data_IF_877240237804
#
_entry.id   IF_877240237804
#
_cell.length_a   1.000
_cell.length_b   1.000
_cell.length_c   1.000
_cell.angle_alpha   90.00
_cell.angle_beta   90.00
_cell.angle_gamma   90.00
#
_symmetry.space_group_name_H-M   'P 1'
#
loop_
_entity.id
_entity.type
_entity.pdbx_description
1 polymer ?
#
# COMPACT_ATOMS: atom_id res chain seq x y z
N UNK A 1 -17.53 21.97 19.31
CA UNK A 1 -16.03 22.71 19.53
C UNK A 1 -15.00 22.30 20.43
N UNK A 2 -15.04 22.03 21.44
CA UNK A 2 -14.77 21.10 22.60
C UNK A 2 -14.28 18.87 22.27
N UNK A 3 -15.29 18.58 21.91
CA UNK A 3 -14.77 17.05 21.38
C UNK A 3 -14.28 17.16 20.51
N UNK A 4 -14.03 17.63 19.18
CA UNK A 4 -13.37 17.90 18.28
C UNK A 4 -11.56 17.73 18.51
N UNK A 5 -11.44 19.14 19.65
CA UNK A 5 -10.32 19.70 19.91
C UNK A 5 -9.43 18.13 21.14
N UNK A 6 -10.30 17.22 21.45
CA UNK A 6 -9.25 16.28 21.88
C UNK A 6 -9.00 15.10 20.83
N UNK A 7 -9.75 14.84 19.36
CA UNK A 7 -8.76 14.68 18.41
C UNK A 7 -7.72 14.38 17.44
N UNK A 8 -7.95 16.37 17.38
CA UNK A 8 -6.52 17.07 17.51
C UNK A 8 -5.54 17.28 18.63
N UNK A 9 -5.92 17.31 19.47
CA UNK A 9 -4.53 16.63 20.73
C UNK A 9 -4.16 15.62 20.14
N UNK A 10 -5.02 14.33 20.07
CA UNK A 10 -4.48 13.00 19.67
C UNK A 10 -3.45 12.81 18.90
N UNK A 11 -4.17 13.83 17.65
CA UNK A 11 -3.53 13.83 16.35
C UNK A 11 -2.23 14.50 16.27
N UNK A 12 -1.96 15.60 17.04
CA UNK A 12 -0.87 16.46 17.20
C UNK A 12 0.46 15.19 18.09
N UNK A 13 -0.46 14.98 19.07
CA UNK A 13 0.93 13.81 20.38
C UNK A 13 1.18 12.71 19.30
N UNK A 14 0.51 12.14 18.71
CA UNK A 14 0.81 11.16 17.79
C UNK A 14 1.66 11.16 16.19
N UNK A 15 1.44 12.27 15.95
CA UNK A 15 2.04 13.08 14.85
C UNK A 15 3.68 13.30 15.52
N UNK A 16 3.58 13.52 16.65
CA UNK A 16 4.84 14.04 17.31
C UNK A 16 5.82 12.93 17.34
N UNK A 17 4.66 12.03 17.65
CA UNK A 17 6.00 10.96 18.93
C UNK A 17 6.08 9.66 17.94
N UNK A 18 4.94 9.44 17.27
CA UNK A 18 5.09 7.93 16.54
C UNK A 18 4.39 8.31 14.73
N UNK A 19 4.69 9.06 14.21
CA UNK A 19 4.79 9.98 12.96
C UNK A 19 3.59 8.66 11.87
N UNK A 20 4.08 7.28 12.31
CA UNK A 20 3.52 5.97 11.26
C UNK A 20 2.55 5.32 12.00
N UNK A 21 2.10 5.56 13.57
CA UNK A 21 1.77 4.52 14.50
C UNK A 21 -0.18 4.50 13.88
N UNK A 22 -0.60 5.61 13.05
CA UNK A 22 -2.02 5.69 12.55
C UNK A 22 -2.32 4.72 11.71
N UNK A 23 -1.23 4.57 10.52
CA UNK A 23 -1.50 3.43 9.18
C UNK A 23 -1.38 2.22 10.33
N UNK A 24 -0.77 1.67 11.17
CA UNK A 24 -0.83 0.25 11.50
C UNK A 24 -2.29 0.32 12.96
N UNK A 25 -2.81 1.15 13.66
CA UNK A 25 -3.88 1.27 14.00
C UNK A 25 -5.26 1.12 13.40
N UNK A 26 -5.09 1.70 11.56
CA UNK A 26 -6.36 1.13 10.90
C UNK A 26 -5.95 -0.61 10.20
N UNK A 27 -4.71 -0.27 10.29
CA UNK A 27 -4.35 -1.98 10.38
C UNK A 27 -5.03 -2.55 10.65
N UNK A 28 -4.78 -2.62 11.94
CA UNK A 28 -5.75 -3.90 13.05
C UNK A 28 -7.40 -3.29 13.08
N UNK A 29 -7.61 -2.45 12.44
CA UNK A 29 -8.92 -2.12 12.65
C UNK A 29 -10.12 -3.26 11.33
N UNK A 30 -9.16 -2.87 10.13
CA UNK A 30 -9.74 -3.78 9.11
C UNK A 30 -9.76 -5.03 8.65
N UNK A 31 -8.38 -5.23 9.90
CA UNK A 31 -8.56 -7.33 9.91
C UNK A 31 -9.39 -7.34 10.82
N UNK A 32 -10.69 -6.83 11.51
CA UNK A 32 -11.25 -7.19 12.70
C UNK A 32 -12.47 -7.04 11.87
N UNK A 33 -12.61 -6.12 11.12
CA UNK A 33 -13.65 -5.47 10.16
C UNK A 33 -13.92 -6.84 9.25
N UNK A 34 -12.90 -7.53 8.97
CA UNK A 34 -13.20 -8.43 7.92
C UNK A 34 -13.70 -9.85 8.36
N UNK A 35 -12.60 -10.13 9.56
CA UNK A 35 -12.95 -11.51 10.50
C UNK A 35 -15.09 -11.25 10.97
N UNK A 36 -14.85 -9.85 11.41
CA UNK A 36 -16.76 -9.84 11.58
C UNK A 36 -17.53 -9.93 10.98
N UNK A 37 -17.67 -9.54 9.53
CA UNK A 37 -18.84 -8.76 8.53
C UNK A 37 -18.10 -10.07 6.70
N UNK A 38 -17.92 -10.85 7.18
CA UNK A 38 -18.07 -12.18 5.98
C UNK A 38 -19.05 -12.08 5.41
N UNK A 39 -20.15 -12.28 5.91
CA UNK A 39 -21.32 -12.12 4.80
C UNK A 39 -21.70 -11.10 3.69
N UNK A 40 -21.73 -9.75 4.32
CA UNK A 40 -21.50 -8.57 3.06
C UNK A 40 -20.63 -8.42 1.97
N UNK A 41 -19.54 -8.67 2.32
CA UNK A 41 -18.46 -9.19 1.33
C UNK A 41 -19.04 -10.23 0.65
N UNK A 42 -19.46 -11.40 0.66
CA UNK A 42 -20.50 -12.46 0.01
C UNK A 42 -21.26 -11.57 -0.76
N UNK A 43 -22.07 -10.57 -0.66
CA UNK A 43 -23.47 -10.28 -0.78
C UNK A 43 -23.28 -9.27 -1.67
N UNK A 44 -21.72 -8.00 -2.09
CA UNK A 44 -21.26 -7.34 -2.70
C UNK A 44 -20.82 -8.41 -4.36
N UNK A 45 -19.91 -9.38 -3.69
CA UNK A 45 -19.61 -10.21 -4.63
C UNK A 45 -20.85 -10.79 -5.42
N UNK A 46 -22.16 -11.28 -4.92
CA UNK A 46 -23.26 -11.93 -5.74
C UNK A 46 -23.51 -10.94 -6.89
N UNK A 47 -23.94 -9.29 -5.67
CA UNK A 47 -24.40 -8.59 -6.49
C UNK A 47 -23.30 -7.40 -7.96
N UNK A 48 -22.24 -7.79 -7.35
CA UNK A 48 -20.71 -7.62 -8.80
C UNK A 48 -20.74 -8.42 -9.63
N UNK A 49 -21.52 -9.84 -9.51
CA UNK A 49 -21.46 -10.86 -10.47
C UNK A 49 -22.42 -10.55 -11.95
N UNK A 50 -23.39 -10.16 -11.58
CA UNK A 50 -24.28 -10.39 -12.91
C UNK A 50 -23.93 -9.42 -13.87
N UNK A 51 -23.02 -8.21 -13.70
CA UNK A 51 -22.12 -7.11 -14.62
C UNK A 51 -21.05 -8.04 -15.00
N UNK A 52 -20.50 -8.37 -14.20
CA UNK A 52 -19.15 -8.87 -14.37
C UNK A 52 -18.95 -10.15 -15.07
N UNK A 53 -19.78 -11.53 -14.72
CA UNK A 53 -19.56 -12.59 -15.08
C UNK A 53 -19.92 -12.58 -17.04
N UNK A 54 -20.80 -11.31 -17.24
CA UNK A 54 -20.79 -11.37 -19.09
C UNK A 54 -19.53 -11.42 -19.41
N UNK A 55 -17.97 -10.71 -18.48
CA UNK A 55 -17.01 -10.55 -19.57
C UNK A 55 -16.70 -12.46 -19.73
N UNK A 56 -16.27 -12.63 -21.11
CA UNK A 56 -15.62 -13.88 -21.29
C UNK A 56 -14.30 -13.44 -21.00
N UNK A 57 -13.54 -12.98 -20.53
CA UNK A 57 -11.87 -13.32 -20.58
C UNK A 57 -11.74 -12.34 -19.12
N UNK A 58 -11.54 -13.79 -18.31
CA UNK A 58 -11.61 -13.39 -16.72
C UNK A 58 -9.68 -12.61 -16.45
N UNK A 59 -9.08 -12.22 -17.25
CA UNK A 59 -7.62 -11.61 -17.47
C UNK A 59 -8.33 -10.49 -17.33
N UNK A 60 -9.38 -9.71 -18.60
CA UNK A 60 -9.36 -8.69 -19.16
C UNK A 60 -9.96 -8.02 -17.71
N UNK A 61 -10.75 -8.78 -16.82
CA UNK A 61 -11.25 -8.29 -15.32
C UNK A 61 -10.26 -8.12 -14.54
N UNK A 62 -9.18 -8.83 -14.87
CA UNK A 62 -7.42 -8.97 -13.49
C UNK A 62 -7.17 -7.28 -14.47
N UNK A 63 -7.29 -7.32 -15.62
CA UNK A 63 -6.28 -5.65 -15.76
C UNK A 63 -7.14 -4.79 -15.53
N UNK A 64 -8.83 -4.46 -15.46
CA UNK A 64 -9.71 -3.75 -15.25
C UNK A 64 -9.66 -2.95 -13.27
N UNK A 65 -9.41 -4.22 -13.05
CA UNK A 65 -8.94 -4.33 -11.37
C UNK A 65 -8.01 -3.90 -11.11
N UNK A 66 -6.61 -4.22 -11.61
CA UNK A 66 -5.64 -3.69 -11.25
C UNK A 66 -5.89 -1.98 -11.69
N UNK A 67 -6.10 -1.31 -13.11
CA UNK A 67 -6.15 0.42 -12.98
C UNK A 67 -7.03 0.71 -12.52
N UNK A 68 -8.43 0.18 -12.15
CA UNK A 68 -9.54 0.69 -10.57
C UNK A 68 -8.73 0.96 -9.69
N UNK A 69 -7.89 -0.03 -9.02
CA UNK A 69 -7.18 0.31 -7.60
C UNK A 69 -6.24 0.94 -7.75
N UNK A 70 -5.33 1.03 -9.15
CA UNK A 70 -4.05 2.04 -9.24
C UNK A 70 -5.29 3.14 -9.30
N UNK A 71 -6.05 3.83 -9.60
CA UNK A 71 -7.17 5.11 -9.44
C UNK A 71 -7.51 5.42 -8.07
N UNK A 72 -8.36 3.92 -6.99
CA UNK A 72 -8.53 4.18 -5.95
C UNK A 72 -7.69 5.07 -5.16
N UNK A 73 -5.70 4.37 -5.26
CA UNK A 73 -4.94 4.87 -4.27
C UNK A 73 -4.56 6.72 -4.60
N UNK A 74 -5.41 6.92 -5.55
CA UNK A 74 -5.03 8.81 -5.67
C UNK A 74 -5.65 9.16 -4.35
N UNK A 75 -7.07 8.27 -4.04
CA UNK A 75 -8.11 8.75 -3.33
C UNK A 75 -7.70 7.90 -1.65
N UNK A 76 -6.96 7.17 -1.51
CA UNK A 76 -7.03 6.45 -0.56
C UNK A 76 -5.02 6.49 -0.29
N UNK A 77 -4.82 7.27 1.02
CA UNK A 77 -3.08 7.31 1.19
C UNK A 77 -2.74 6.12 1.51
N UNK A 78 -3.17 5.46 2.17
CA UNK A 78 -2.41 4.27 3.09
C UNK A 78 -2.64 2.86 2.30
N UNK A 79 -1.41 2.47 2.40
CA UNK A 79 -1.59 0.90 1.71
C UNK A 79 -2.57 0.10 1.82
N UNK A 80 -2.18 -0.29 3.49
CA UNK A 80 -2.84 -1.57 4.24
C UNK A 80 -4.16 -1.08 4.16
N UNK A 81 -4.98 0.64 4.26
CA UNK A 81 -6.13 0.20 4.05
C UNK A 81 -6.50 0.17 2.81
N UNK A 82 -5.87 0.14 1.64
CA UNK A 82 -6.41 -0.02 0.12
C UNK A 82 -6.09 -1.41 0.09
N UNK A 83 -5.55 -2.27 0.76
CA UNK A 83 -5.38 -3.61 0.66
C UNK A 83 -6.24 -4.14 1.15
N UNK A 84 -6.63 -4.06 2.35
CA UNK A 84 -8.04 -4.66 3.22
C UNK A 84 -9.01 -4.42 2.49
N UNK A 85 -9.23 -2.92 1.74
CA UNK A 85 -10.78 -2.82 1.33
C UNK A 85 -10.55 -3.34 0.02
N UNK A 86 -9.42 -3.80 -1.01
CA UNK A 86 -9.95 -4.57 -1.82
C UNK A 86 -9.79 -6.08 -1.46
N UNK A 87 -9.38 -6.59 -0.36
CA UNK A 87 -9.39 -7.76 -0.15
C UNK A 87 -10.80 -8.12 0.56
N UNK A 88 -11.48 -7.24 1.11
CA UNK A 88 -12.58 -7.31 1.55
C UNK A 88 -14.38 -7.04 0.76
N UNK A 89 -13.79 -6.20 -0.53
CA UNK A 89 -14.63 -6.09 -1.09
C UNK A 89 -14.11 -6.58 -3.01
N UNK A 90 -13.21 -6.18 -3.36
CA UNK A 90 -12.80 -7.23 -4.55
C UNK A 90 -12.38 -8.40 -4.60
N UNK A 91 -11.78 -8.98 -3.98
CA UNK A 91 -11.25 -10.19 -3.79
C UNK A 91 -12.23 -11.44 -3.60
N UNK A 92 -13.51 -11.34 -2.97
CA UNK A 92 -14.35 -12.37 -3.19
C UNK A 92 -15.45 -12.53 -4.36
N UNK A 93 -15.13 -11.36 -5.37
CA UNK A 93 -15.80 -10.88 -6.30
C UNK A 93 -14.96 -11.71 -7.78
N UNK A 94 -13.31 -11.37 -7.48
CA UNK A 94 -12.63 -12.26 -8.32
C UNK A 94 -13.25 -14.25 -8.03
N UNK A 95 -12.78 -14.39 -6.92
CA UNK A 95 -12.88 -15.84 -6.43
C UNK A 95 -14.30 -16.41 -6.82
N UNK A 96 -15.59 -15.74 -7.14
CA UNK A 96 -16.95 -16.12 -7.52
C UNK A 96 -16.72 -15.61 -8.96
N UNK A 97 -15.75 -14.92 -9.15
CA UNK A 97 -15.57 -15.31 -10.94
C UNK A 97 -15.00 -16.40 -11.54
N UNK A 98 -14.72 -17.43 -10.52
CA UNK A 98 -13.20 -18.40 -10.74
C UNK A 98 -12.19 -17.79 -11.14
N UNK A 99 -11.50 -17.03 -10.76
CA UNK A 99 -10.18 -16.77 -10.59
C UNK A 99 -9.56 -17.54 -9.48
N UNK A 100 -8.21 -17.65 -9.71
CA UNK A 100 -7.69 -18.65 -8.85
C UNK A 100 -7.29 -17.40 -7.25
N UNK A 101 -7.03 -18.07 -6.19
CA UNK A 101 -7.06 -17.22 -5.19
C UNK A 101 -5.50 -16.74 -5.03
N UNK A 102 -4.34 -17.36 -5.84
CA UNK A 102 -2.96 -16.73 -5.69
C UNK A 102 -3.09 -16.06 -7.05
N UNK A 103 -3.44 -16.01 -8.07
CA UNK A 103 -3.72 -15.11 -9.36
C UNK A 103 -4.44 -13.34 -8.65
N UNK A 104 -5.32 -13.76 -7.83
CA UNK A 104 -6.12 -12.58 -7.48
C UNK A 104 -5.48 -11.72 -6.34
N UNK A 105 -5.06 -12.25 -5.56
CA UNK A 105 -3.89 -11.98 -4.56
C UNK A 105 -2.29 -11.14 -5.20
N UNK A 106 -2.00 -11.92 -6.16
CA UNK A 106 -0.86 -11.23 -6.74
C UNK A 106 -1.43 -10.06 -7.50
N UNK A 107 -2.22 -10.21 -7.92
CA UNK A 107 -2.72 -8.60 -8.51
C UNK A 107 -3.36 -7.46 -8.27
N UNK A 108 -3.76 -7.94 -6.98
CA UNK A 108 -3.92 -7.05 -5.14
C UNK A 108 -2.82 -6.52 -5.15
N UNK A 109 -1.82 -7.26 -4.75
CA UNK A 109 -0.35 -6.83 -4.34
C UNK A 109 -0.08 -5.53 -5.23
N UNK A 110 -0.01 -5.80 -6.74
CA UNK A 110 0.29 -4.50 -7.54
C UNK A 110 0.29 -3.28 -7.70
N UNK A 111 -1.80 -3.13 -7.25
CA UNK A 111 -2.05 -1.94 -6.83
C UNK A 111 -1.56 -0.95 -5.32
N UNK A 112 -0.03 -1.96 -5.19
CA UNK A 112 0.72 -0.96 -3.94
C UNK A 112 1.38 -0.68 -4.33
N UNK A 113 1.86 -0.33 -5.57
CA UNK A 113 3.00 0.01 -6.49
C UNK A 113 2.90 2.14 -6.42
N UNK A 114 3.67 2.58 -5.67
CA UNK A 114 3.54 4.08 -4.97
C UNK A 114 3.64 4.81 -6.15
N UNK A 115 2.73 6.03 -5.98
CA UNK A 115 2.61 6.87 -7.05
C UNK A 115 2.08 8.67 -6.52
N UNK A 116 1.25 8.24 -5.53
CA UNK A 116 0.37 9.08 -5.11
C UNK A 116 0.94 9.90 -4.50
N UNK A 117 0.77 12.09 -4.68
CA UNK A 117 1.33 12.99 -3.82
C UNK A 117 0.86 12.93 -2.14
N UNK A 118 0.19 11.99 -2.19
CA UNK A 118 -0.17 11.77 -0.73
C UNK A 118 0.84 10.44 -0.37
N UNK A 119 1.30 9.92 -0.68
CA UNK A 119 2.12 8.52 -0.20
C UNK A 119 3.55 9.39 0.45
N UNK A 120 3.80 8.37 1.13
CA UNK A 120 5.02 9.28 2.35
C UNK A 120 6.03 9.21 1.54
N UNK A 121 6.62 8.44 0.66
CA UNK A 121 7.95 8.34 -0.13
C UNK A 121 7.51 9.83 -0.95
N UNK A 122 6.67 10.18 -1.50
CA UNK A 122 6.13 11.42 -2.49
C UNK A 122 6.50 12.57 -1.63
N UNK A 123 6.31 12.53 -0.29
CA UNK A 123 6.21 13.45 0.94
C UNK A 123 7.60 13.54 0.79
N UNK A 124 8.51 12.28 1.30
CA UNK A 124 9.49 12.48 1.51
C UNK A 124 10.78 12.86 0.92
N UNK A 125 10.29 12.60 -0.93
CA UNK A 125 11.03 13.01 -1.83
C UNK A 125 10.45 14.51 -1.91
N UNK A 126 9.94 15.29 -1.45
CA UNK A 126 9.22 16.71 -1.72
C UNK A 126 10.55 16.90 -0.50
N UNK A 127 10.45 16.80 0.42
CA UNK A 127 11.21 17.31 1.79
C UNK A 127 12.77 17.08 0.90
N UNK A 128 13.15 16.14 0.25
CA UNK A 128 14.74 15.85 0.21
C UNK A 128 14.85 16.97 -1.09
N UNK A 129 14.05 17.31 -1.90
CA UNK A 129 14.35 18.14 -3.31
C UNK A 129 14.49 19.55 -2.69
N UNK A 130 14.11 19.85 -1.49
CA UNK A 130 13.83 21.86 -0.94
C UNK A 130 12.60 22.08 -0.73
N UNK A 131 11.58 21.13 -1.65
CA UNK A 131 10.40 21.79 -1.88
C UNK A 131 9.13 20.80 -1.22
N UNK A 132 9.09 21.29 -0.06
CA UNK A 132 8.24 20.37 0.77
C UNK A 132 6.43 20.69 0.74
N UNK A 133 6.03 21.84 0.14
CA UNK A 133 4.62 22.09 -0.24
C UNK A 133 4.28 21.82 -1.64
N UNK A 134 5.23 21.71 -2.31
CA UNK A 134 4.65 21.60 -3.80
C UNK A 134 4.72 20.18 -4.29
N UNK A 135 4.51 18.98 -3.53
CA UNK A 135 3.93 17.42 -3.95
C UNK A 135 3.79 17.45 -4.78
N UNK A 136 2.12 18.06 -5.19
CA UNK A 136 1.07 17.95 -6.16
C UNK A 136 2.16 18.69 -7.55
N UNK A 137 2.60 19.75 -7.38
CA UNK A 137 3.84 20.09 -8.77
C UNK A 137 4.90 19.18 -9.21
N UNK A 138 5.44 18.21 -8.01
CA UNK A 138 6.06 17.40 -7.97
C UNK A 138 5.79 16.58 -8.92
N UNK A 139 5.07 15.91 -8.85
CA UNK A 139 4.06 14.63 -9.32
C UNK A 139 3.42 15.24 -10.52
N UNK A 140 2.86 16.46 -10.76
CA UNK A 140 2.21 16.39 -11.76
C UNK A 140 3.68 16.83 -13.15
N UNK A 141 4.69 17.34 -12.93
CA UNK A 141 5.56 17.80 -14.11
C UNK A 141 6.48 16.70 -14.47
N UNK A 142 6.63 15.60 -12.99
CA UNK A 142 7.98 14.52 -12.91
C UNK A 142 7.23 13.18 -12.97
N UNK A 143 6.22 13.05 -12.31
CA UNK A 143 5.28 11.29 -12.18
C UNK A 143 4.95 11.08 -13.27
N UNK A 144 3.58 12.24 -12.73
CA UNK A 144 2.43 11.78 -13.80
C UNK A 144 2.51 10.96 -14.71
N UNK A 145 3.07 11.09 -16.08
CA UNK A 145 3.49 10.53 -17.61
C UNK A 145 4.36 8.74 -17.04
N UNK A 146 4.83 9.05 -16.06
CA UNK A 146 5.97 7.77 -15.63
C UNK A 146 4.68 6.65 -15.39
N UNK A 147 3.81 7.31 -14.33
CA UNK A 147 2.81 6.71 -13.73
C UNK A 147 1.92 6.07 -15.06
N UNK A 148 1.46 6.77 -15.81
CA UNK A 148 0.22 6.49 -16.67
C UNK A 148 0.98 5.34 -17.33
N UNK A 149 2.22 5.70 -17.96
CA UNK A 149 2.95 4.98 -18.92
C UNK A 149 3.34 3.60 -17.82
N UNK A 150 3.30 3.23 -16.87
CA UNK A 150 4.05 1.57 -16.60
C UNK A 150 2.57 1.30 -16.00
N UNK A 151 1.44 2.33 -15.44
CA UNK A 151 0.11 1.25 -15.29
C UNK A 151 -0.78 0.86 -16.54
N UNK A 152 -0.42 1.05 -17.85
CA UNK A 152 -1.04 0.65 -19.11
C UNK A 152 0.00 0.06 -19.47
N UNK A 153 1.19 -0.66 -19.33
CA UNK A 153 1.97 -1.32 -19.58
C UNK A 153 2.02 -2.61 -19.16
N UNK A 154 1.71 -2.20 -17.30
CA UNK A 154 1.28 -3.77 -16.47
C UNK A 154 -0.17 -3.68 -16.79
N UNK A 155 -1.00 -2.84 -17.21
CA UNK A 155 -2.33 -3.50 -17.59
C UNK A 155 -2.44 -4.41 -18.46
N UNK A 156 -1.78 -3.97 -19.44
CA UNK A 156 -2.04 -4.78 -20.29
C UNK A 156 -0.86 -5.87 -20.72
N UNK A 157 0.12 -5.97 -19.80
CA UNK A 157 1.05 -7.20 -19.19
C UNK A 157 0.26 -8.13 -18.29
N UNK A 158 -0.51 -7.77 -17.83
CA UNK A 158 -1.17 -8.79 -16.86
C UNK A 158 -2.26 -9.70 -17.26
N UNK A 159 -2.89 -9.18 -18.15
CA UNK A 159 -4.30 -9.93 -19.35
C UNK A 159 -2.95 -10.98 -19.87
N UNK A 160 -1.72 -11.05 -20.42
CA UNK A 160 -0.93 -12.16 -21.42
C UNK A 160 -0.42 -12.95 -19.81
N UNK A 161 0.52 -12.31 -19.72
CA UNK A 161 1.21 -13.16 -18.47
C UNK A 161 0.25 -13.65 -17.27
N UNK A 162 -0.67 -13.49 -16.35
CA UNK A 162 -1.20 -14.29 -15.89
C UNK A 162 -2.46 -15.55 -16.32
N UNK A 163 -2.67 -15.31 -17.91
CA UNK A 163 -3.11 -16.14 -18.60
C UNK A 163 -1.77 -17.14 -18.48
N UNK A 164 -0.95 -17.18 -19.38
CA UNK A 164 0.34 -17.80 -18.96
C UNK A 164 0.51 -18.68 -18.16
N UNK A 165 0.80 -18.07 -16.78
CA UNK A 165 0.69 -18.51 -15.89
C UNK A 165 -0.16 -19.64 -15.68
N UNK A 166 -1.30 -19.24 -15.33
CA UNK A 166 -2.48 -20.11 -14.60
C UNK A 166 -2.45 -21.48 -15.70
N UNK A 167 -1.94 -21.41 -17.14
CA UNK A 167 -1.84 -22.26 -18.39
C UNK A 167 -1.03 -23.08 -17.71
N UNK A 168 0.64 -22.48 -17.67
CA UNK A 168 1.66 -23.63 -17.22
C UNK A 168 0.92 -24.39 -15.75
N UNK A 169 0.59 -23.77 -14.83
CA UNK A 169 0.32 -24.33 -12.91
C UNK A 169 -0.84 -25.56 -13.53
N UNK A 170 -1.50 -25.26 -14.54
CA UNK A 170 -2.29 -26.13 -14.84
C UNK A 170 -2.34 -27.30 -15.57
N UNK A 171 -1.27 -27.45 -16.30
CA UNK A 171 -0.50 -28.17 -16.89
C UNK A 171 0.45 -29.31 -15.97
N UNK A 172 0.82 -28.35 -15.27
CA UNK A 172 1.81 -29.12 -13.95
C UNK A 172 0.99 -29.55 -12.56
N UNK A 173 0.03 -29.97 -12.74
CA UNK A 173 -0.52 -30.57 -11.55
C UNK A 173 -1.22 -29.91 -10.60
N UNK A 174 -0.35 -28.91 -10.20
CA UNK A 174 -0.53 -27.71 -8.84
C UNK A 174 -1.74 -27.23 -8.84
N UNK A 175 -2.92 -27.98 -9.44
CA UNK A 175 -4.35 -27.39 -9.45
C UNK A 175 -5.09 -27.31 -8.31
N UNK A 176 -4.93 -26.24 -7.05
CA UNK A 176 -5.68 -25.81 -6.13
C UNK A 176 -6.88 -26.04 -7.24
N UNK A 177 -7.95 -27.19 -7.07
CA UNK A 177 -9.37 -27.28 -6.82
C UNK A 177 -10.09 -26.32 -6.44
N UNK A 178 -10.39 -24.50 -7.18
CA UNK A 178 -11.19 -23.63 -6.63
C UNK A 178 -12.67 -24.43 -7.41
N UNK A 179 -12.91 -24.93 -5.82
CA UNK A 179 -14.96 -24.91 -6.03
C UNK A 179 -15.00 -23.92 -6.03
N UNK A 180 -15.69 -23.68 -7.00
CA UNK A 180 -16.43 -22.31 -7.99
C UNK A 180 -17.46 -22.28 -6.78
N UNK A 181 -17.44 -21.83 -5.68
CA UNK A 181 -18.72 -21.26 -4.66
C UNK A 181 -19.68 -20.99 -5.40
N UNK A 182 -21.00 -21.83 -5.43
CA UNK A 182 -22.29 -21.36 -5.88
C UNK A 182 -22.51 -20.06 -4.79
N UNK A 183 -22.44 -19.31 -5.76
CA UNK A 183 -23.19 -17.86 -5.56
C UNK A 183 -24.55 -17.64 -4.89
N UNK A 184 -24.78 -18.64 -3.37
CA UNK A 184 -26.20 -18.39 -3.20
C UNK A 184 -26.01 -17.07 -2.35
N UNK A 185 -27.52 -16.44 -2.87
CA UNK A 185 -27.75 -15.10 -2.35
C UNK A 185 -27.89 -14.84 -0.36
N UNK A 186 -26.52 -14.47 0.10
CA UNK A 186 -26.16 -14.95 1.54
C UNK A 186 -27.63 -13.77 2.17
N UNK A 187 -28.82 -13.98 2.85
CA UNK A 187 -29.22 -13.26 3.69
C UNK A 187 -28.67 -12.12 4.82
N UNK A 188 -27.97 -10.91 4.54
CA UNK A 188 -26.92 -10.28 5.32
C UNK A 188 -28.47 -9.16 5.94
N UNK A 189 -28.32 -8.76 7.41
CA UNK A 189 -29.23 -8.01 7.87
C UNK A 189 -28.77 -6.51 7.42
N UNK A 190 -30.01 -5.64 6.80
CA UNK A 190 -29.99 -4.17 6.13
C UNK A 190 -28.68 -3.65 7.30
N UNK A 191 -28.61 -3.84 8.53
CA UNK A 191 -27.75 -3.17 9.71
C UNK A 191 -26.43 -2.96 9.24
N UNK A 192 -26.01 -3.78 8.83
CA UNK A 192 -24.69 -3.75 8.06
C UNK A 192 -24.03 -2.88 7.07
N UNK A 193 -25.13 -2.08 6.18
CA UNK A 193 -24.85 -1.06 5.48
C UNK A 193 -24.54 -0.16 6.28
N UNK A 194 -25.15 -0.13 7.57
CA UNK A 194 -24.96 1.47 8.19
C UNK A 194 -23.93 1.73 8.90
N UNK A 195 -22.96 0.85 9.50
CA UNK A 195 -21.95 0.99 9.56
C UNK A 195 -20.48 1.61 8.68
N UNK A 196 -20.80 1.13 7.56
CA UNK A 196 -19.83 1.50 6.49
C UNK A 196 -20.39 2.32 5.71
N UNK A 197 -21.75 2.95 5.81
CA UNK A 197 -22.26 3.88 5.08
C UNK A 197 -21.93 5.21 6.50
N UNK A 198 -21.27 5.31 7.48
CA UNK A 198 -21.06 5.96 8.34
C UNK A 198 -19.57 6.25 8.00
N UNK A 199 -18.70 5.34 7.41
CA UNK A 199 -17.43 5.55 6.97
C UNK A 199 -17.39 6.42 5.97
N UNK A 200 -18.39 6.27 5.11
CA UNK A 200 -18.34 7.15 3.45
C UNK A 200 -18.51 8.49 3.99
N UNK A 201 -19.78 8.42 4.66
CA UNK A 201 -20.49 9.97 5.09
C UNK A 201 -19.80 10.68 6.14
N UNK A 202 -18.99 10.09 6.74
CA UNK A 202 -17.71 10.82 7.29
C UNK A 202 -16.60 11.55 6.88
N UNK A 203 -16.17 10.75 5.76
CA UNK A 203 -15.65 10.82 4.49
C UNK A 203 -15.80 12.16 3.11
N UNK A 204 -17.35 11.89 3.05
CA UNK A 204 -17.74 12.78 2.03
C UNK A 204 -18.07 14.06 2.61
N UNK A 205 -18.49 13.63 4.33
CA UNK A 205 -18.42 15.41 4.96
C UNK A 205 -17.51 15.78 5.08
N UNK A 206 -16.40 14.82 5.02
CA UNK A 206 -14.73 15.89 5.23
C UNK A 206 -14.41 16.74 3.80
N UNK A 207 -15.53 16.57 2.72
CA UNK A 207 -15.28 16.84 1.27
C UNK A 207 -16.89 18.15 1.34
N UNK A 208 -17.11 17.83 2.04
CA UNK A 208 -18.86 19.00 1.83
C UNK A 208 -18.90 19.84 3.09
N UNK A 209 -18.24 19.74 3.92
CA UNK A 209 -18.39 20.51 5.30
C UNK A 209 -17.40 21.75 5.60
N UNK A 210 -16.47 21.79 4.97
CA UNK A 210 -15.40 22.94 4.90
C UNK A 210 -14.21 23.36 5.85
N UNK A 211 -14.46 21.90 7.02
CA UNK A 211 -13.68 21.62 7.96
C UNK A 211 -12.39 21.09 7.28
N UNK A 212 -11.06 21.98 7.99
CA UNK A 212 -10.00 21.28 8.21
C UNK A 212 -9.77 20.89 9.29
N UNK A 213 -9.62 18.55 9.02
CA UNK A 213 -9.88 18.13 9.73
C UNK A 213 -8.60 17.17 9.06
N UNK A 214 -7.87 16.37 10.05
CA UNK A 214 -6.83 15.68 9.81
C UNK A 214 -7.30 14.10 9.48
N UNK A 215 -6.16 13.58 8.43
CA UNK A 215 -6.55 12.34 8.09
C UNK A 215 -6.99 11.23 9.74
N UNK A 216 -5.45 11.75 10.16
CA UNK A 216 -5.31 11.73 11.52
C UNK A 216 -6.62 11.45 12.73
N UNK A 217 -7.39 12.70 13.21
CA UNK A 217 -8.80 13.30 13.25
C UNK A 217 -9.57 12.05 13.17
N UNK A 218 -9.70 11.98 11.50
CA UNK A 218 -10.83 11.33 11.08
C UNK A 218 -10.99 9.96 11.49
N UNK A 219 -9.61 9.24 11.13
CA UNK A 219 -9.66 7.69 11.63
C UNK A 219 -9.59 7.89 13.56
N UNK A 220 -9.19 8.15 14.09
CA UNK A 220 -9.84 8.31 15.29
C UNK A 220 -11.21 7.86 15.56
N UNK A 221 -11.97 9.11 14.81
CA UNK A 221 -13.59 9.55 15.06
C UNK A 221 -14.21 8.62 14.51
N UNK A 222 -13.70 7.49 13.43
CA UNK A 222 -14.51 6.86 13.01
C UNK A 222 -14.75 5.62 13.29
N UNK A 223 -13.02 4.98 14.40
CA UNK A 223 -13.27 3.92 15.28
C UNK A 223 -13.74 3.97 16.59
N UNK A 224 -13.96 5.50 17.24
CA UNK A 224 -14.90 5.33 17.77
C UNK A 224 -15.87 5.61 18.16
N UNK A 225 -16.42 5.65 16.99
CA UNK A 225 -17.75 5.64 16.64
C UNK A 225 -18.12 4.25 16.33
N UNK A 226 -17.69 3.40 15.54
CA UNK A 226 -17.38 1.98 15.91
C UNK A 226 -17.62 1.15 16.81
N UNK A 227 -16.48 1.16 17.44
CA UNK A 227 -16.68 0.81 19.08
C UNK A 227 -17.95 0.98 19.68
N UNK A 228 -18.14 2.42 19.56
CA UNK A 228 -19.52 2.79 20.00
C UNK A 228 -20.73 1.60 19.75
N UNK A 229 -21.12 1.37 18.63
CA UNK A 229 -21.94 0.73 17.52
C UNK A 229 -21.80 -0.45 18.24
N UNK A 230 -20.86 -1.54 17.93
CA UNK A 230 -20.33 -2.73 18.52
C UNK A 230 -20.60 -2.86 20.17
N UNK A 231 -19.78 -1.59 21.12
CA UNK A 231 -21.02 -2.14 22.36
C UNK A 231 -22.53 -1.71 22.28
N UNK A 232 -23.18 -0.88 21.54
CA UNK A 232 -24.68 -0.71 21.65
C UNK A 232 -25.41 -2.22 21.06
N UNK A 233 -24.56 -2.89 20.12
CA UNK A 233 -24.62 -3.76 19.28
C UNK A 233 -24.75 -5.18 20.23
N UNK A 234 -23.92 -5.09 21.07
CA UNK A 234 -23.67 -6.73 21.94
C UNK A 234 -24.11 -6.49 23.31
N UNK A 235 -24.20 -5.16 23.60
CA UNK A 235 -24.10 -4.84 25.29
C UNK A 235 -23.55 -5.50 26.31
N UNK A 236 -22.24 -5.93 25.95
CA UNK A 236 -21.49 -7.01 26.11
C UNK A 236 -20.05 -6.20 26.07
N UNK A 237 -19.52 -5.11 27.57
CA UNK A 237 -18.23 -4.36 27.21
C UNK A 237 -16.97 -5.68 27.29
N UNK A 238 -17.16 -6.51 27.97
CA UNK A 238 -16.08 -7.55 27.62
C UNK A 238 -15.54 -7.66 26.59
N UNK A 239 -16.70 -8.28 25.30
CA UNK A 239 -16.60 -8.43 24.16
C UNK A 239 -15.76 -7.22 23.05
N UNK A 240 -16.34 -5.75 23.46
CA UNK A 240 -15.54 -4.85 22.84
C UNK A 240 -14.02 -4.80 23.51
N UNK A 241 -13.78 -4.97 24.70
CA UNK A 241 -12.56 -4.81 25.05
C UNK A 241 -11.86 -5.87 24.50
N UNK A 242 -12.32 -7.05 24.43
CA UNK A 242 -11.18 -8.33 23.72
C UNK A 242 -11.01 -7.69 22.21
N UNK A 243 -12.23 -7.20 21.27
CA UNK A 243 -11.64 -6.71 20.22
C UNK A 243 -10.84 -5.76 20.33
N UNK A 244 -10.86 -4.88 20.83
CA UNK A 244 -10.03 -3.38 20.98
C UNK A 244 -8.28 -4.39 21.35
N UNK A 245 -8.38 -5.40 22.13
CA UNK A 245 -6.77 -5.94 21.89
C UNK A 245 -6.78 -6.48 21.34
N UNK A 246 -7.44 -7.42 20.13
CA UNK A 246 -7.00 -7.64 19.10
C UNK A 246 -6.31 -6.28 18.12
N UNK A 247 -6.83 -5.40 17.57
CA UNK A 247 -6.80 -4.44 17.30
C UNK A 247 -5.38 -4.05 17.71
N UNK A 248 -5.24 -3.52 18.90
CA UNK A 248 -3.87 -3.29 19.65
C UNK A 248 -2.44 -4.58 19.50
N UNK A 249 -2.82 -5.30 19.19
CA UNK A 249 -2.02 -7.16 19.11
C UNK A 249 -1.53 -6.70 17.80
N UNK A 250 -2.47 -6.58 16.91
CA UNK A 250 -2.12 -6.49 15.21
C UNK A 250 -1.41 -5.39 15.14
N UNK A 251 -1.36 -4.04 15.98
CA UNK A 251 -0.97 -2.75 15.36
C UNK A 251 0.41 -2.79 16.12
N UNK A 252 0.85 -3.83 17.25
CA UNK A 252 1.66 -3.95 17.98
C UNK A 252 2.81 -5.01 16.75
N UNK A 253 2.54 -6.09 16.65
CA UNK A 253 3.18 -6.21 15.38
C UNK A 253 4.03 -5.78 14.33
N UNK A 254 2.78 -5.50 13.69
CA UNK A 254 3.19 -4.02 12.43
C UNK A 254 4.17 -2.99 12.79
N UNK A 255 4.02 -2.68 14.15
CA UNK A 255 4.91 -1.55 14.73
C UNK A 255 5.85 -1.61 15.13
N UNK A 256 6.96 -3.11 15.61
CA UNK A 256 7.97 -3.89 16.02
C UNK A 256 9.08 -4.00 14.65
N UNK A 257 7.79 -4.54 13.34
CA UNK A 257 8.36 -4.53 12.34
C UNK A 257 9.20 -3.47 11.70
N UNK A 258 8.33 -1.92 11.55
CA UNK A 258 8.45 -0.73 10.89
C UNK A 258 9.48 -0.10 11.69
N UNK A 259 9.69 -0.18 13.04
CA UNK A 259 10.88 0.78 14.15
C UNK A 259 11.98 -0.21 13.76
N UNK A 260 12.38 -1.30 13.82
CA UNK A 260 13.37 -2.37 13.43
C UNK A 260 14.10 -1.92 11.98
N UNK A 261 12.80 -2.15 11.62
CA UNK A 261 13.76 -1.40 10.06
C UNK A 261 14.08 -0.55 9.75
N UNK A 262 13.57 0.97 10.09
CA UNK A 262 13.94 2.30 10.43
C UNK A 262 15.20 2.47 10.88
N UNK A 263 15.40 1.69 12.37
CA UNK A 263 16.63 2.08 12.88
C UNK A 263 17.93 1.10 12.17
N UNK A 264 17.53 0.13 11.62
CA UNK A 264 18.57 -0.53 11.06
C UNK A 264 19.03 -0.12 9.71
N UNK A 265 18.18 0.87 9.20
CA UNK A 265 18.68 1.37 7.61
C UNK A 265 19.16 2.73 8.01
N UNK A 266 18.98 3.52 9.28
CA UNK A 266 19.14 4.69 9.55
C UNK A 266 20.70 4.28 10.22
N UNK A 267 21.48 3.46 10.55
CA UNK A 267 22.45 2.89 11.08
C UNK A 267 23.07 2.32 9.38
N UNK A 268 22.38 1.63 8.77
CA UNK A 268 23.33 1.73 7.24
C UNK A 268 23.83 3.09 6.91
N UNK A 269 22.87 3.90 6.55
CA UNK A 269 23.05 5.11 6.13
C UNK A 269 23.90 5.58 6.59
N UNK A 270 24.00 6.12 7.85
CA UNK A 270 25.23 6.66 9.08
C UNK A 270 26.67 5.91 8.58
N UNK A 271 26.88 4.66 8.76
CA UNK A 271 27.73 3.45 8.18
C UNK A 271 28.23 4.01 6.46
N UNK A 272 27.42 4.17 5.52
CA UNK A 272 27.80 4.31 4.25
C UNK A 272 28.24 5.67 4.36
N UNK A 273 28.34 7.08 5.45
CA UNK A 273 28.39 8.36 5.43
C UNK A 273 30.00 8.52 6.18
N UNK A 274 29.62 7.48 7.52
CA UNK A 274 31.05 7.32 8.35
C UNK A 274 32.37 6.90 7.30
N UNK A 275 32.28 5.75 6.40
CA UNK A 275 33.27 4.92 5.74
C UNK A 275 33.26 6.05 4.45
N UNK A 276 32.96 7.21 4.38
CA UNK A 276 33.25 8.14 2.90
C UNK A 276 32.69 7.55 2.19
N UNK A 277 31.72 6.77 2.09
CA UNK A 277 31.01 6.37 0.25
C UNK A 277 30.67 7.08 -0.19
N UNK A 278 30.10 8.93 0.49
CA UNK A 278 29.66 9.70 -0.50
C UNK A 278 30.93 10.34 -1.23
N UNK A 279 32.63 10.32 -0.88
CA UNK A 279 33.22 11.35 -1.00
C UNK A 279 33.91 9.81 -2.33
N UNK A 280 33.74 8.23 -2.47
CA UNK A 280 33.95 7.44 -2.97
C UNK A 280 33.07 7.44 -4.13
N UNK A 281 31.82 7.64 -4.21
CA UNK A 281 31.09 7.66 -5.35
C UNK A 281 31.47 8.79 -6.40
N UNK A 282 31.34 10.34 -5.28
CA UNK A 282 31.84 11.05 -5.89
C UNK A 282 33.19 11.52 -6.74
N UNK A 283 33.83 10.99 -5.99
CA UNK A 283 35.67 10.73 -6.41
C UNK A 283 35.38 9.65 -8.31
N UNK A 284 34.66 8.98 -8.30
CA UNK A 284 34.63 7.89 -9.43
C UNK A 284 33.54 8.40 -10.17
N UNK A 285 32.69 9.43 -9.78
CA UNK A 285 31.47 10.08 -11.02
C UNK A 285 32.33 10.99 -11.72
N UNK A 286 33.22 12.23 -10.81
CA UNK A 286 33.82 13.63 -11.28
C UNK A 286 35.05 12.78 -12.23
N UNK A 287 35.62 11.75 -12.60
CA UNK A 287 36.81 11.25 -13.56
C UNK A 287 35.70 10.85 -14.79
N UNK A 288 33.98 10.44 -14.77
CA UNK A 288 33.47 10.25 -16.02
C UNK A 288 32.20 11.29 -16.85
N UNK A 289 32.78 11.97 -16.67
CA UNK A 289 31.86 13.38 -17.26
C UNK A 289 30.38 13.35 -17.27
N UNK A 290 29.77 13.40 -18.17
CA UNK A 290 28.15 13.02 -18.21
C UNK A 290 27.45 11.90 -18.60
N UNK A 291 28.43 10.30 -18.72
CA UNK A 291 28.12 9.72 -18.02
C UNK A 291 27.85 9.00 -16.60
N UNK A 292 28.57 10.04 -15.75
CA UNK A 292 28.71 9.78 -14.43
C UNK A 292 27.10 9.56 -13.88
N UNK A 293 26.66 11.08 -14.41
CA UNK A 293 25.48 10.56 -13.58
C UNK A 293 24.39 9.60 -13.72
N UNK A 294 24.00 9.18 -15.06
CA UNK A 294 23.38 7.73 -15.79
C UNK A 294 23.57 6.49 -15.35
N UNK A 295 24.96 7.04 -14.72
CA UNK A 295 25.47 5.32 -13.67
C UNK A 295 25.09 5.65 -12.38
N UNK A 296 25.16 6.93 -11.93
CA UNK A 296 25.07 7.25 -10.51
C UNK A 296 23.16 6.72 -10.22
N UNK A 297 22.53 7.25 -11.14
CA UNK A 297 20.93 7.18 -10.97
C UNK A 297 20.82 5.18 -11.30
N UNK A 298 21.62 4.77 -12.30
CA UNK A 298 21.30 2.91 -12.15
C UNK A 298 22.02 2.93 -10.89
N UNK A 299 23.12 2.77 -10.32
CA UNK A 299 23.60 2.35 -9.29
C UNK A 299 22.99 2.41 -8.22
N UNK A 300 22.27 3.65 -7.90
CA UNK A 300 21.74 4.43 -6.44
C UNK A 300 20.15 3.71 -6.59
N UNK A 301 19.51 3.62 -7.57
CA UNK A 301 19.07 3.01 -8.20
C UNK A 301 18.35 1.30 -7.36
N UNK A 302 19.80 0.27 -8.23
CA UNK A 302 19.22 -0.81 -8.05
C UNK A 302 19.84 -1.22 -5.95
N UNK A 303 20.78 -0.11 -5.58
CA UNK A 303 21.40 -0.51 -4.58
C UNK A 303 19.56 0.31 -3.50
N UNK A 304 19.02 0.69 -3.62
CA UNK A 304 18.03 1.07 -2.90
C UNK A 304 16.82 -0.04 -3.46
N UNK A 305 16.68 -0.27 -4.81
CA UNK A 305 15.68 -1.55 -4.59
C UNK A 305 16.28 -3.15 -3.76
N UNK A 306 17.62 -3.18 -3.90
CA UNK A 306 17.96 -4.49 -3.66
C UNK A 306 17.63 -3.99 -1.89
N UNK A 307 17.91 -3.19 -1.09
CA UNK A 307 18.14 -2.85 0.18
C UNK A 307 16.63 -2.83 0.53
N UNK A 308 15.29 -2.33 -0.39
CA UNK A 308 14.09 -2.34 -0.15
C UNK A 308 13.80 -3.78 -0.33
N UNK A 309 14.19 -4.94 -0.94
CA UNK A 309 13.65 -5.84 -0.95
C UNK A 309 13.87 -6.83 0.53
N UNK A 310 15.35 -6.36 0.59
CA UNK A 310 15.45 -6.92 2.55
C UNK A 310 15.02 -6.52 3.35
N UNK A 311 14.58 -5.57 3.74
CA UNK A 311 13.91 -4.49 4.38
C UNK A 311 12.26 -4.73 4.15
N UNK A 312 11.73 -4.93 3.06
CA UNK A 312 10.20 -4.98 2.91
C UNK A 312 9.39 -3.37 3.15
N UNK A 313 10.44 -2.56 3.59
CA UNK A 313 10.05 -0.94 3.72
C UNK A 313 10.37 0.23 2.69
N UNK A 314 9.58 0.65 1.46
CA UNK A 314 10.61 1.55 0.93
C UNK A 314 10.67 3.13 0.91
N UNK A 315 9.79 3.22 1.86
CA UNK A 315 9.91 4.79 2.99
C UNK A 315 11.41 4.58 3.49
N UNK A 316 11.66 3.57 4.35
CA UNK A 316 13.14 3.33 4.89
C UNK A 316 14.14 3.83 4.19
N UNK A 317 14.13 2.55 3.20
CA UNK A 317 15.43 2.54 2.36
C UNK A 317 15.68 3.92 1.54
N UNK A 318 14.62 4.52 0.96
CA UNK A 318 14.60 5.61 0.38
C UNK A 318 14.61 6.94 1.12
N UNK A 319 14.65 7.28 2.44
CA UNK A 319 14.66 8.05 3.46
C UNK A 319 16.22 7.94 3.82
N UNK A 320 17.04 6.86 3.41
CA UNK A 320 18.47 6.38 3.66
C UNK A 320 19.12 7.45 2.76
N UNK A 321 18.92 7.07 1.49
CA UNK A 321 19.79 6.69 -0.11
C UNK A 321 19.40 8.12 -0.39
N UNK A 322 18.04 8.30 -0.69
CA UNK A 322 17.65 9.53 -0.63
C UNK A 322 18.28 10.99 -0.79
N UNK A 323 18.31 10.40 0.78
CA UNK A 323 18.88 12.35 1.18
C UNK A 323 20.54 11.80 0.89
N UNK A 324 21.16 10.93 0.36
CA UNK A 324 22.56 11.34 -0.07
C UNK A 324 22.42 11.62 -1.18
N UNK A 325 21.48 11.01 -1.63
CA UNK A 325 21.41 11.64 -3.18
C UNK A 325 21.41 12.92 -3.53
N UNK A 326 20.16 13.40 -2.98
CA UNK A 326 19.68 14.97 -2.63
C UNK A 326 20.75 15.81 -2.46
N UNK A 327 21.67 15.34 -1.39
CA UNK A 327 22.87 16.03 -1.13
C UNK A 327 24.26 16.26 -2.31
N UNK A 328 23.90 15.24 -3.10
CA UNK A 328 24.79 15.07 -4.01
C UNK A 328 24.73 15.39 -5.57
N UNK A 329 23.19 15.65 -5.79
CA UNK A 329 23.10 16.46 -7.46
C UNK A 329 23.56 17.75 -7.21
N UNK A 330 23.51 18.60 -6.10
CA UNK A 330 24.31 20.02 -6.58
C UNK A 330 25.83 19.90 -6.85
N UNK A 331 26.36 19.23 -6.31
CA UNK A 331 27.87 18.65 -6.39
C UNK A 331 27.90 18.10 -8.22
N UNK A 332 27.34 17.29 -8.52
CA UNK A 332 26.88 16.77 -10.24
C UNK A 332 26.45 18.11 -11.11
N UNK A 333 26.01 18.80 -10.31
CA UNK A 333 25.41 20.53 -11.16
C UNK A 333 24.09 19.95 -11.95
N UNK A 334 23.40 19.00 -10.97
CA UNK A 334 21.92 18.59 -11.69
C UNK A 334 21.14 18.94 -10.69
N UNK A 335 19.70 19.32 -10.97
CA UNK A 335 18.43 19.05 -10.08
C UNK A 335 18.35 17.83 -9.03
N UNK A 336 18.37 17.91 -7.54
CA UNK A 336 17.83 17.13 -6.94
C UNK A 336 16.92 16.27 -7.47
N UNK A 337 16.04 16.51 -7.86
CA UNK A 337 14.98 15.72 -8.70
C UNK A 337 15.37 14.65 -9.69
N UNK A 338 16.61 14.98 -10.32
CA UNK A 338 17.05 13.41 -10.94
C UNK A 338 17.31 12.59 -10.71
N UNK A 339 17.72 12.83 -9.59
CA UNK A 339 18.83 11.60 -8.95
C UNK A 339 17.41 11.35 -7.92
N UNK A 340 16.73 12.06 -7.18
CA UNK A 340 15.82 11.55 -5.98
C UNK A 340 14.60 10.44 -6.78
N UNK A 341 14.32 11.03 -7.79
CA UNK A 341 12.84 10.67 -8.26
C UNK A 341 13.02 8.92 -8.78
N UNK A 342 13.93 8.34 -9.28
CA UNK A 342 14.19 6.89 -9.64
C UNK A 342 14.69 6.21 -8.40
N UNK A 343 15.31 6.89 -7.54
CA UNK A 343 14.99 6.09 -6.06
C UNK A 343 14.03 5.81 -5.52
N UNK A 344 12.83 6.69 -5.63
CA UNK A 344 11.55 6.89 -4.52
C UNK A 344 11.14 5.78 -5.83
N UNK A 345 11.20 5.97 -7.18
CA UNK A 345 10.39 4.69 -8.00
C UNK A 345 11.19 3.32 -7.95
N UNK A 346 12.54 3.43 -7.25
CA UNK A 346 13.14 1.77 -7.44
C UNK A 346 12.66 1.39 -6.11
N UNK A 347 12.30 2.11 -4.42
CA UNK A 347 11.97 2.00 -3.62
C UNK A 347 10.57 0.80 -3.25
N UNK A 348 10.18 1.70 -4.38
CA UNK A 348 8.43 1.61 -4.66
C UNK A 348 8.21 -0.02 -5.65
N UNK A 349 9.34 -0.17 -6.16
CA UNK A 349 9.35 -1.66 -7.11
C UNK A 349 9.67 -2.47 -6.19
N UNK A 350 11.00 -2.32 -5.44
CA UNK A 350 11.63 -3.25 -4.32
C UNK A 350 10.71 -3.34 -2.96
N UNK A 351 9.74 -2.81 -2.70
CA UNK A 351 8.87 -3.14 -1.58
C UNK A 351 8.08 -4.01 -2.45
N UNK A 352 7.65 -4.06 -3.65
CA UNK A 352 6.53 -4.33 -4.25
C UNK A 352 7.46 -6.66 -4.51
N UNK A 353 8.42 -6.35 -4.74
CA UNK A 353 9.10 -7.25 -4.75
C UNK A 353 9.62 -8.20 -3.41
N UNK A 354 9.13 -7.72 -2.02
CA UNK A 354 9.66 -7.87 -1.17
C UNK A 354 8.44 -8.80 -0.12
N UNK A 355 9.00 -10.12 -0.15
CA UNK A 355 8.06 -11.36 0.62
C UNK A 355 7.99 -11.08 2.25
N UNK A 356 8.72 -9.91 2.96
CA UNK A 356 8.02 -9.16 3.96
C UNK A 356 7.91 -8.05 3.87
N UNK A 357 6.98 -7.69 2.76
CA UNK A 357 5.93 -6.20 2.66
C UNK A 357 4.95 -6.51 3.70
N UNK A 358 4.52 -5.91 4.73
CA UNK A 358 3.29 -5.59 5.15
C UNK A 358 1.78 -5.92 4.30
N UNK A 359 2.45 -5.26 3.26
CA UNK A 359 1.35 -5.97 2.19
C UNK A 359 1.05 -6.78 1.39
N UNK A 360 2.31 -7.52 1.29
CA UNK A 360 2.17 -8.64 0.95
C UNK A 360 1.95 -9.99 1.87
N UNK A 361 2.46 -9.85 3.35
CA UNK A 361 2.64 -10.52 4.62
C UNK A 361 0.41 -10.03 4.68
N UNK A 362 0.20 -9.58 4.59
CA UNK A 362 -1.75 -9.33 4.21
C UNK A 362 -2.18 -9.81 3.50
N UNK A 363 -1.91 -9.98 2.37
CA UNK A 363 -2.45 -11.14 1.26
C UNK A 363 -2.20 -12.50 1.43
N UNK A 364 -0.97 -12.88 1.87
CA UNK A 364 -0.73 -14.35 1.90
C UNK A 364 -1.19 -14.36 3.10
N UNK A 365 -1.06 -14.15 4.47
CA UNK A 365 -2.08 -14.11 5.34
C UNK A 365 -3.55 -14.86 5.38
N UNK A 366 -4.18 -13.79 4.34
CA UNK A 366 -5.32 -13.53 4.41
C UNK A 366 -6.16 -14.71 3.75
N UNK A 367 -5.40 -14.84 1.96
CA UNK A 367 -5.19 -16.11 1.46
C UNK A 367 -4.92 -17.34 1.77
N UNK A 368 -4.21 -17.46 3.02
CA UNK A 368 -3.06 -18.82 3.39
C UNK A 368 -2.20 -19.00 2.54
N UNK A 369 -1.28 -18.34 1.92
CA UNK A 369 -0.58 -18.69 0.96
C UNK A 369 0.55 -18.42 1.19
N UNK A 370 2.03 -19.10 1.08
CA UNK A 370 3.38 -18.30 1.03
C UNK A 370 3.62 -17.26 0.71
N UNK A 371 4.00 -16.37 1.33
CA UNK A 371 4.46 -15.11 0.43
C UNK A 371 5.16 -14.77 -0.37
N UNK A 372 6.27 -15.70 -0.57
CA UNK A 372 6.86 -15.95 -1.54
C UNK A 372 6.08 -16.38 -2.81
N UNK A 373 5.44 -17.20 -2.60
CA UNK A 373 4.33 -17.68 -3.69
C UNK A 373 4.03 -16.76 -4.40
N UNK A 374 3.02 -15.40 -3.59
CA UNK A 374 2.73 -14.26 -4.12
C UNK A 374 4.09 -13.68 -5.16
N UNK A 375 5.14 -13.23 -4.64
CA UNK A 375 6.26 -12.64 -4.87
C UNK A 375 6.59 -13.36 -6.51
N UNK A 376 6.92 -14.52 -6.28
CA UNK A 376 7.52 -15.10 -7.34
C UNK A 376 6.45 -15.26 -9.03
N UNK A 377 5.08 -14.44 -8.69
CA UNK A 377 4.45 -14.11 -9.64
C UNK A 377 4.40 -12.79 -9.92
N UNK A 378 4.72 -12.10 -9.19
CA UNK A 378 4.47 -10.35 -9.26
C UNK A 378 6.21 -10.22 -9.28
N UNK A 379 7.14 -10.52 -9.18
CA UNK A 379 8.63 -9.82 -9.69
C UNK A 379 8.33 -10.03 -11.36
N UNK A 380 8.29 -11.08 -11.94
CA UNK A 380 8.53 -10.84 -13.52
C UNK A 380 7.61 -9.52 -13.96
N UNK A 381 6.79 -9.06 -13.49
CA UNK A 381 6.27 -7.90 -13.68
C UNK A 381 6.67 -6.41 -13.58
#
# INVERSE_FOLDING_TARGET
>A
MCFLDVYKFLSATFAKTLRSWIDYYVCGWVCYIYEAYQCLSSKLAFVANAPLGKIKNKYLILSGTFVVGMMLKIVISSYAELILLLLASIYPVLISLGIRPITAVSVLSLITLDYCPKDGNSINMAKMVGEPDNVVGLFLNYQLWNVVAYVVIIALVIQLYYAYVDKRDRANSSAENVEVAEITNPQCPFFIFYCRGYLLCCYLGHIFAGIKLDVVSANFIAISFCFLIEFIRHRDGKRVSEDIVVVLKAMAEIFVSVVSIIIATSVFAEGIKALGGLEVIVGYLASMGNVAVLLCIIVLSFLVFGITIIMGSGIAAFSAIGNIAANLAPKLGIKSIILVLPLEIASCLGRAASPIAGSILALAGFAKLEPLAIIKRTLPL
#
